data_IF_920838922893
#
_entry.id   IF_920838922893
#
_cell.length_a   1.000
_cell.length_b   1.000
_cell.length_c   1.000
_cell.angle_alpha   90.00
_cell.angle_beta   90.00
_cell.angle_gamma   90.00
#
_symmetry.space_group_name_H-M   'P 1'
#
loop_
_entity.id
_entity.type
_entity.pdbx_description
1 polymer ?
#
# COMPACT_ATOMS: atom_id res chain seq x y z
N UNK A 1 17.24 21.58 13.99
CA UNK A 1 16.76 21.45 14.96
C UNK A 1 15.53 20.60 14.88
N UNK A 2 15.07 20.96 13.52
CA UNK A 2 13.49 19.97 13.50
C UNK A 2 13.36 18.60 13.08
N UNK A 3 14.39 18.14 12.78
CA UNK A 3 14.32 16.39 12.20
C UNK A 3 14.46 15.16 13.49
N UNK A 4 14.65 15.85 14.56
CA UNK A 4 14.79 14.86 15.86
C UNK A 4 12.73 14.44 16.36
N UNK A 5 12.50 15.75 16.22
CA UNK A 5 11.04 15.62 16.80
C UNK A 5 10.05 14.37 16.03
N UNK A 6 10.14 15.15 14.95
CA UNK A 6 9.56 14.29 13.69
C UNK A 6 9.91 12.40 13.51
N UNK A 7 10.80 12.32 13.69
CA UNK A 7 11.65 10.82 13.40
C UNK A 7 11.54 9.99 14.71
N UNK A 8 11.32 10.59 15.98
CA UNK A 8 11.17 9.70 17.01
C UNK A 8 9.69 8.47 16.86
N UNK A 9 8.98 8.66 16.17
CA UNK A 9 7.87 7.69 16.07
C UNK A 9 7.95 6.43 14.94
N UNK A 10 9.44 6.74 14.35
CA UNK A 10 10.01 5.69 13.38
C UNK A 10 10.95 5.31 13.51
N UNK A 11 11.76 5.41 14.53
CA UNK A 11 12.43 4.09 15.30
C UNK A 11 11.65 3.24 15.91
N UNK A 12 10.27 3.18 16.21
CA UNK A 12 9.33 1.69 16.28
C UNK A 12 8.71 1.19 15.25
N UNK A 13 9.21 1.54 13.75
CA UNK A 13 8.59 0.33 12.92
C UNK A 13 9.40 -0.42 13.12
N UNK A 14 8.53 -1.55 12.26
CA UNK A 14 9.33 -2.84 11.98
C UNK A 14 9.89 -3.07 11.22
N UNK A 15 11.68 -2.05 10.59
CA UNK A 15 12.07 -1.75 9.79
C UNK A 15 12.84 -3.13 8.71
N UNK A 16 12.31 -4.18 9.60
CA UNK A 16 13.14 -5.86 8.72
C UNK A 16 12.01 -6.25 7.64
N UNK A 17 10.59 -6.46 7.99
CA UNK A 17 9.49 -6.91 7.03
C UNK A 17 9.07 -5.72 6.18
N UNK A 18 9.39 -3.93 6.75
CA UNK A 18 9.33 -3.19 5.62
C UNK A 18 10.25 -3.22 4.28
N UNK A 19 11.83 -3.48 4.66
CA UNK A 19 13.12 -2.98 3.97
C UNK A 19 12.46 -4.13 3.08
N UNK A 20 12.28 -5.40 3.37
CA UNK A 20 11.86 -6.27 3.11
C UNK A 20 10.97 -6.68 1.44
N UNK A 21 9.71 -6.47 2.30
CA UNK A 21 8.44 -6.29 1.36
C UNK A 21 8.88 -5.11 0.27
N UNK A 22 9.46 -4.17 0.21
CA UNK A 22 9.61 -2.99 -0.22
C UNK A 22 10.94 -3.13 -1.30
N UNK A 23 11.88 -3.91 -0.61
CA UNK A 23 12.81 -4.32 -1.87
C UNK A 23 12.42 -5.44 -3.32
N UNK A 24 11.57 -6.68 -2.60
CA UNK A 24 11.17 -7.82 -2.91
C UNK A 24 10.20 -7.10 -4.65
N UNK A 25 9.41 -6.09 -3.87
CA UNK A 25 8.15 -4.88 -4.65
C UNK A 25 8.95 -4.95 -5.92
N UNK A 26 9.76 -3.52 -5.73
CA UNK A 26 11.30 -2.95 -6.39
C UNK A 26 11.26 -4.42 -7.57
N UNK A 27 12.08 -5.28 -7.23
CA UNK A 27 12.92 -6.22 -7.76
C UNK A 27 11.94 -6.75 -8.63
N UNK A 28 10.86 -6.98 -8.27
CA UNK A 28 9.48 -7.70 -9.03
C UNK A 28 8.79 -6.92 -10.10
N UNK A 29 8.81 -5.28 -10.05
CA UNK A 29 8.44 -4.18 -10.66
C UNK A 29 9.69 -3.78 -12.03
N UNK A 30 10.77 -4.34 -11.26
CA UNK A 30 12.03 -4.37 -12.05
C UNK A 30 12.05 -5.70 -13.07
N UNK A 31 11.96 -6.76 -12.77
CA UNK A 31 11.27 -8.01 -13.35
C UNK A 31 10.29 -7.18 -14.84
N UNK A 32 9.32 -7.04 -14.30
CA UNK A 32 8.03 -6.52 -15.00
C UNK A 32 8.90 -5.70 -16.20
N UNK A 33 9.33 -4.99 -15.68
CA UNK A 33 9.71 -3.74 -16.71
C UNK A 33 11.14 -4.17 -17.86
N UNK A 34 11.93 -5.37 -17.63
CA UNK A 34 12.91 -5.91 -18.38
C UNK A 34 12.27 -7.12 -19.58
N UNK A 35 10.73 -7.78 -18.93
CA UNK A 35 10.49 -8.60 -19.78
C UNK A 35 8.92 -8.42 -20.07
N UNK A 36 8.79 -7.25 -20.37
CA UNK A 36 6.92 -7.03 -20.55
C UNK A 36 6.25 -7.58 -22.00
N UNK A 37 6.83 -8.76 -22.60
CA UNK A 37 6.42 -9.60 -23.62
C UNK A 37 5.98 -11.16 -22.89
N UNK A 38 6.28 -11.27 -21.49
CA UNK A 38 6.25 -12.93 -21.17
C UNK A 38 4.92 -12.91 -19.98
N UNK A 39 4.45 -13.62 -19.96
CA UNK A 39 3.64 -14.38 -18.96
C UNK A 39 3.87 -13.87 -17.52
N UNK A 40 5.19 -14.03 -17.22
CA UNK A 40 6.15 -13.65 -16.03
C UNK A 40 6.39 -12.12 -15.61
N UNK A 41 5.98 -10.75 -16.18
CA UNK A 41 5.85 -9.91 -16.12
C UNK A 41 4.40 -9.34 -15.64
N UNK A 42 3.20 -10.20 -16.01
CA UNK A 42 2.02 -9.52 -15.27
C UNK A 42 2.17 -9.82 -13.90
N UNK A 43 2.55 -11.62 -13.51
CA UNK A 43 2.33 -11.69 -12.21
C UNK A 43 3.38 -11.00 -11.35
N UNK A 44 4.56 -10.89 -12.00
CA UNK A 44 5.76 -9.95 -11.55
C UNK A 44 5.00 -8.58 -10.73
N UNK A 45 4.65 -7.89 -11.80
CA UNK A 45 3.79 -6.74 -11.80
C UNK A 45 2.55 -6.86 -10.09
N UNK A 46 1.87 -7.61 -10.60
CA UNK A 46 0.75 -8.29 -9.12
C UNK A 46 1.73 -8.80 -7.80
N UNK A 47 2.61 -9.32 -7.97
CA UNK A 47 3.06 -9.56 -6.88
C UNK A 47 3.89 -7.83 -6.40
N UNK A 48 4.63 -7.83 -7.37
CA UNK A 48 5.28 -6.75 -7.11
C UNK A 48 4.46 -5.16 -5.93
N UNK A 49 3.24 -5.44 -6.73
CA UNK A 49 2.44 -4.06 -5.99
C UNK A 49 1.57 -4.96 -4.78
N UNK A 50 1.42 -5.76 -4.48
CA UNK A 50 0.51 -6.25 -3.79
C UNK A 50 1.93 -6.30 -2.32
N UNK A 51 3.16 -6.43 -2.79
CA UNK A 51 4.58 -6.85 -1.66
C UNK A 51 4.59 -5.07 -1.36
N UNK A 52 5.05 -4.06 -2.03
CA UNK A 52 4.75 -2.68 -1.74
C UNK A 52 3.62 -2.24 -0.57
N UNK A 53 2.04 -2.65 -1.31
CA UNK A 53 1.07 -2.46 -0.54
C UNK A 53 1.11 -2.74 0.81
N UNK A 54 2.06 -4.46 1.03
CA UNK A 54 2.10 -4.77 2.38
C UNK A 54 2.93 -4.72 2.87
N UNK A 55 3.90 -4.04 2.61
CA UNK A 55 4.59 -3.59 3.03
C UNK A 55 4.50 -2.02 4.18
N UNK A 56 3.56 -1.44 3.51
CA UNK A 56 2.77 0.03 3.93
C UNK A 56 2.06 -0.64 4.93
N UNK A 57 1.36 -1.72 5.58
CA UNK A 57 0.42 -2.30 6.78
C UNK A 57 1.33 -2.34 7.86
N UNK A 58 2.79 -2.95 7.70
CA UNK A 58 4.00 -2.88 8.56
C UNK A 58 4.26 -1.87 8.99
N UNK A 59 4.45 -0.41 7.96
CA UNK A 59 4.36 0.83 8.62
C UNK A 59 4.14 1.40 9.81
N UNK A 60 2.21 0.62 10.21
CA UNK A 60 1.81 0.66 11.09
C UNK A 60 1.72 -0.21 12.15
N UNK A 61 2.09 -0.61 12.48
CA UNK A 61 2.90 -1.92 13.82
C UNK A 61 3.76 -0.91 14.83
N UNK A 62 3.69 -0.98 15.66
CA UNK A 62 4.40 -0.95 16.85
C UNK A 62 4.88 -2.26 17.43
N UNK A 63 6.10 -2.48 17.45
CA UNK A 63 7.51 -3.73 17.56
C UNK A 63 7.25 -3.54 19.44
N UNK A 64 6.91 -2.13 19.43
CA UNK A 64 7.09 -1.88 20.94
C UNK A 64 5.63 -1.54 21.84
N UNK A 65 4.53 -2.13 21.31
CA UNK A 65 3.20 -1.27 21.96
C UNK A 65 2.95 -0.98 23.48
N UNK A 66 3.39 -1.65 24.06
CA UNK A 66 3.52 -1.34 25.46
C UNK A 66 4.83 -0.22 26.17
N UNK A 67 5.36 -0.08 25.66
CA UNK A 67 6.13 1.19 26.20
C UNK A 67 5.58 2.38 25.22
N UNK A 68 5.60 2.00 23.82
CA UNK A 68 5.09 3.06 23.57
C UNK A 68 3.41 3.68 23.53
N UNK A 69 3.13 2.94 24.38
CA UNK A 69 1.64 3.46 25.15
C UNK A 69 1.93 3.92 26.53
N UNK A 70 3.09 3.52 27.41
CA UNK A 70 3.36 4.60 28.22
C UNK A 70 3.99 6.29 27.94
N UNK A 71 3.94 6.73 26.88
CA UNK A 71 4.26 7.58 26.67
C UNK A 71 3.25 8.61 25.74
N UNK A 72 3.13 10.45 26.26
CA UNK A 72 2.03 10.86 26.04
C UNK A 72 1.94 11.85 25.09
N UNK A 73 1.88 10.60 23.68
CA UNK A 73 1.24 11.09 22.50
C UNK A 73 0.27 10.35 21.97
N UNK A 74 -0.41 11.55 21.85
CA UNK A 74 -1.77 11.01 20.45
C UNK A 74 -1.66 10.71 19.95
N UNK A 75 -2.75 9.36 19.34
CA UNK A 75 -2.57 8.04 18.62
C UNK A 75 -2.24 9.46 17.22
N UNK A 76 -3.81 10.07 16.89
CA UNK A 76 -3.51 11.02 15.47
C UNK A 76 -1.73 11.07 15.40
N UNK A 77 -1.05 12.09 16.15
CA UNK A 77 0.09 12.47 15.83
C UNK A 77 1.14 11.20 15.35
N UNK A 78 1.07 10.18 16.39
CA UNK A 78 2.06 8.54 16.15
C UNK A 78 1.51 8.80 14.28
N UNK A 79 0.16 8.27 14.40
CA UNK A 79 -0.25 7.99 13.46
C UNK A 79 0.44 8.73 11.78
N UNK A 80 0.29 10.08 12.11
CA UNK A 80 0.65 11.34 10.82
C UNK A 80 2.15 10.79 10.48
N UNK A 81 3.01 10.62 11.83
CA UNK A 81 3.80 10.65 11.46
C UNK A 81 4.72 9.51 10.48
N UNK A 82 4.16 8.48 10.89
CA UNK A 82 4.51 6.82 10.14
C UNK A 82 3.36 6.97 8.72
N UNK A 83 2.44 7.82 8.86
CA UNK A 83 2.11 7.96 7.39
C UNK A 83 3.02 8.65 6.45
N UNK A 84 4.16 9.45 6.47
CA UNK A 84 5.47 9.96 6.17
C UNK A 84 5.81 8.73 5.74
N UNK A 85 6.42 8.05 6.56
CA UNK A 85 7.19 6.67 5.58
C UNK A 85 5.97 5.76 4.30
N UNK A 86 4.96 5.78 4.95
CA UNK A 86 4.13 5.32 4.08
C UNK A 86 4.43 6.29 2.92
N UNK A 87 4.38 7.47 2.46
CA UNK A 87 4.13 8.24 1.48
C UNK A 87 5.56 7.93 1.19
N UNK A 88 6.77 7.64 1.86
CA UNK A 88 8.38 7.41 1.12
C UNK A 88 8.09 5.97 0.04
N UNK A 89 7.29 5.05 0.86
CA UNK A 89 7.48 3.29 0.24
C UNK A 89 6.48 4.17 -1.32
N UNK A 90 5.44 4.51 -1.08
CA UNK A 90 4.53 4.79 -2.21
C UNK A 90 5.33 5.83 -3.41
N UNK A 91 6.68 6.80 -3.05
CA UNK A 91 7.22 7.36 -3.72
C UNK A 91 8.27 6.81 -4.75
N UNK A 92 8.58 5.22 -3.69
CA UNK A 92 9.70 4.71 -3.87
C UNK A 92 9.23 3.50 -4.80
N UNK A 93 7.82 3.57 -4.75
CA UNK A 93 7.24 2.00 -5.70
C UNK A 93 6.84 3.08 -6.63
N UNK A 94 6.47 4.37 -6.59
CA UNK A 94 6.00 5.22 -7.99
C UNK A 94 7.27 5.39 -9.20
N UNK A 95 8.30 5.23 -8.35
CA UNK A 95 9.46 5.48 -9.28
C UNK A 95 10.02 4.48 -9.97
N UNK A 96 9.53 2.94 -9.34
CA UNK A 96 9.37 1.70 -9.82
C UNK A 96 8.31 1.78 -11.18
N UNK A 97 7.42 2.06 -10.84
CA UNK A 97 6.13 2.14 -11.74
C UNK A 97 6.58 3.00 -12.60
N UNK A 98 7.17 3.98 -12.60
CA UNK A 98 7.67 5.04 -13.67
C UNK A 98 8.74 4.62 -14.55
N UNK A 99 9.81 3.88 -13.95
CA UNK A 99 10.98 2.94 -14.94
C UNK A 99 9.73 1.79 -15.79
N UNK A 100 8.82 1.42 -15.09
CA UNK A 100 7.85 0.85 -16.18
C UNK A 100 7.46 0.84 -17.62
N UNK A 101 6.92 2.22 -16.87
CA UNK A 101 6.40 3.52 -17.76
C UNK A 101 7.23 3.93 -19.29
N UNK A 102 8.80 3.98 -19.14
CA UNK A 102 9.66 4.07 -20.45
C UNK A 102 9.16 3.29 -21.34
N UNK A 103 8.11 1.69 -21.33
CA UNK A 103 8.07 0.43 -22.39
C UNK A 103 6.77 0.74 -22.62
N UNK A 104 5.87 1.01 -21.54
CA UNK A 104 4.37 0.20 -22.12
C UNK A 104 2.93 1.57 -22.38
N UNK A 105 3.24 3.04 -21.96
CA UNK A 105 2.60 3.99 -22.77
C UNK A 105 1.71 4.61 -21.33
N UNK A 106 1.49 5.87 -21.47
CA UNK A 106 0.95 6.75 -20.53
C UNK A 106 -0.59 6.10 -19.64
N UNK A 107 -1.22 5.14 -19.77
CA UNK A 107 -2.44 4.54 -19.95
C UNK A 107 -1.93 3.06 -18.58
N UNK A 108 -1.09 2.71 -19.18
CA UNK A 108 -0.37 1.42 -18.32
C UNK A 108 0.34 2.20 -17.10
N UNK A 109 0.82 3.14 -17.07
CA UNK A 109 1.59 3.64 -16.04
C UNK A 109 0.61 4.18 -15.19
N UNK A 110 -0.55 5.05 -15.56
CA UNK A 110 -1.76 5.50 -14.69
C UNK A 110 -2.35 4.48 -13.94
N UNK A 111 -2.74 3.37 -14.93
CA UNK A 111 -3.37 1.71 -14.25
C UNK A 111 -2.58 1.67 -13.27
N UNK A 112 -1.18 0.99 -13.37
CA UNK A 112 -0.49 0.73 -12.19
C UNK A 112 -0.36 1.41 -10.83
N UNK A 113 -0.53 3.02 -11.30
CA UNK A 113 -0.10 3.97 -10.23
C UNK A 113 -1.51 4.09 -9.66
N UNK A 114 -2.60 3.95 -10.20
CA UNK A 114 -3.69 4.28 -9.41
C UNK A 114 -4.10 2.59 -8.50
N UNK A 115 -3.66 1.55 -9.00
CA UNK A 115 -3.77 0.53 -8.58
C UNK A 115 -2.79 0.55 -7.22
N UNK A 116 -1.25 0.54 -7.23
CA UNK A 116 -0.58 0.67 -6.31
C UNK A 116 -0.48 1.55 -5.35
N UNK A 117 -1.83 2.39 -5.27
CA UNK A 117 -2.39 3.92 -4.59
C UNK A 117 -3.62 3.07 -3.80
N UNK A 118 -4.41 2.89 -4.78
CA UNK A 118 -5.51 2.05 -3.78
C UNK A 118 -5.07 0.92 -2.82
N UNK A 119 -4.50 -0.27 -3.42
CA UNK A 119 -3.91 -1.23 -2.59
C UNK A 119 -3.15 -0.42 -1.43
N UNK A 120 -2.28 0.51 -1.30
CA UNK A 120 -1.77 1.08 -0.32
C UNK A 120 -2.74 1.85 0.95
N UNK A 121 -3.74 2.56 0.13
CA UNK A 121 -4.67 3.23 0.94
C UNK A 121 -5.64 1.65 1.94
N UNK A 122 -5.78 0.86 0.78
CA UNK A 122 -6.46 -0.72 1.74
C UNK A 122 -5.93 -0.86 2.98
N UNK A 123 -4.27 -1.24 2.64
CA UNK A 123 -3.31 -1.72 3.22
C UNK A 123 -2.93 -1.11 4.97
N UNK A 124 -3.07 0.31 4.75
CA UNK A 124 -2.92 1.18 5.99
C UNK A 124 -4.65 1.39 6.51
N UNK A 125 -5.45 1.90 5.80
CA UNK A 125 -7.16 1.56 6.22
C UNK A 125 -7.22 0.32 7.38
N UNK A 126 -6.42 -0.69 6.66
CA UNK A 126 -7.25 -1.73 7.21
C UNK A 126 -5.92 -2.14 8.48
N UNK A 127 -4.83 -1.94 8.43
CA UNK A 127 -4.03 -1.50 9.66
C UNK A 127 -4.14 -1.07 10.60
N UNK A 128 -5.00 0.76 10.14
CA UNK A 128 -5.30 1.32 11.34
C UNK A 128 -6.41 0.86 11.88
N UNK A 129 -7.52 -0.08 11.28
CA UNK A 129 -8.81 -0.37 11.89
C UNK A 129 -8.54 -1.27 12.91
N UNK A 130 -7.32 -2.44 12.77
CA UNK A 130 -7.41 -3.72 13.33
C UNK A 130 -6.05 -3.04 14.35
N UNK A 131 -5.70 -2.02 14.54
CA UNK A 131 -4.26 -1.92 15.18
C UNK A 131 -4.72 -1.62 16.77
N UNK A 132 -6.58 -1.85 17.05
CA UNK A 132 -6.73 -2.11 18.62
C UNK A 132 -7.50 -3.39 18.97
N UNK A 133 -7.59 -4.18 17.92
CA UNK A 133 -7.59 -5.77 18.05
C UNK A 133 -6.71 -6.30 18.20
N UNK A 134 -5.60 -6.30 16.92
CA UNK A 134 -4.79 -7.23 16.57
C UNK A 134 -3.54 -6.63 17.49
N UNK A 135 -2.19 -7.33 18.10
CA UNK A 135 -1.04 -6.98 18.44
C UNK A 135 -0.28 -6.86 17.66
N UNK A 136 -0.45 -7.27 16.12
CA UNK A 136 1.20 -6.78 14.72
C UNK A 136 -0.24 -6.90 13.69
N UNK A 137 -1.01 -5.68 13.38
CA UNK A 137 -2.35 -5.59 12.24
C UNK A 137 -1.33 -5.91 11.12
N UNK A 138 0.32 -5.63 10.88
CA UNK A 138 0.76 -5.65 9.86
C UNK A 138 1.03 -6.94 8.77
N UNK A 139 1.41 -7.34 9.72
CA UNK A 139 0.98 -9.25 9.85
C UNK A 139 0.01 -9.92 8.54
N UNK A 140 -1.21 -10.15 9.69
CA UNK A 140 -2.75 -10.60 9.23
C UNK A 140 -2.72 -9.18 8.06
N UNK A 141 -3.10 -7.99 7.96
CA UNK A 141 -3.35 -7.35 6.67
C UNK A 141 -1.84 -7.63 5.59
N UNK A 142 -1.23 -7.31 6.12
CA UNK A 142 0.20 -8.17 5.02
C UNK A 142 -0.20 -9.23 4.00
N UNK A 143 -0.15 -10.51 4.68
CA UNK A 143 -0.49 -11.46 4.49
C UNK A 143 -2.01 -11.43 3.53
N UNK A 144 -3.07 -10.83 4.52
CA UNK A 144 -4.49 -10.93 3.75
C UNK A 144 -4.37 -10.38 2.12
N UNK A 145 -3.68 -8.92 2.20
CA UNK A 145 -3.67 -8.33 1.17
C UNK A 145 -3.13 -9.10 -0.09
N UNK A 146 -1.88 -9.44 0.59
CA UNK A 146 -1.25 -10.39 -0.32
C UNK A 146 -2.38 -11.39 -1.17
N UNK A 147 -2.86 -12.33 -0.64
CA UNK A 147 -3.75 -13.58 -0.66
C UNK A 147 -5.09 -13.09 -1.99
N UNK A 148 -5.41 -11.71 -1.01
CA UNK A 148 -6.96 -11.25 -2.12
C UNK A 148 -5.99 -10.71 -3.14
N UNK A 149 -5.15 -9.90 -3.38
CA UNK A 149 -5.36 -8.78 -4.78
C UNK A 149 -4.23 -10.10 -5.74
N UNK A 150 -3.62 -11.31 -5.20
CA UNK A 150 -3.06 -12.29 -6.26
C UNK A 150 -4.65 -13.22 -6.56
N UNK A 151 -5.23 -13.39 -5.54
CA UNK A 151 -6.58 -14.30 -6.07
C UNK A 151 -7.38 -13.21 -6.92
N UNK A 152 -7.75 -11.97 -6.44
CA UNK A 152 -8.46 -11.58 -7.63
C UNK A 152 -7.53 -10.86 -9.39
N UNK A 153 -6.55 -11.18 -9.10
CA UNK A 153 -5.96 -10.83 -10.50
C UNK A 153 -5.79 -12.47 -10.85
N UNK A 154 -6.03 -13.79 -10.57
CA UNK A 154 -6.07 -14.48 -10.91
C UNK A 154 -7.29 -15.12 -11.21
N UNK A 155 -8.30 -15.00 -10.59
CA UNK A 155 -9.39 -15.32 -10.90
C UNK A 155 -9.97 -13.87 -11.71
N UNK A 156 -9.80 -12.78 -11.74
CA UNK A 156 -10.23 -11.49 -12.40
C UNK A 156 -11.86 -12.05 -12.56
N UNK A 157 -12.68 -12.11 -11.19
CA UNK A 157 -13.72 -11.68 -11.34
C UNK A 157 -14.79 -10.80 -11.73
N UNK A 158 -14.12 -9.23 -11.78
CA UNK A 158 -14.59 -8.32 -11.95
C UNK A 158 -14.38 -7.89 -13.18
N UNK A 159 -13.62 -8.82 -14.48
CA UNK A 159 -13.77 -8.01 -15.86
C UNK A 159 -14.81 -8.03 -16.77
N UNK A 160 -16.07 -8.36 -16.40
CA UNK A 160 -17.21 -8.60 -17.11
C UNK A 160 -17.64 -6.98 -16.88
N UNK A 161 -17.38 -6.23 -15.82
CA UNK A 161 -17.97 -4.93 -14.88
C UNK A 161 -17.20 -3.89 -15.26
N UNK A 162 -16.03 -3.89 -14.70
CA UNK A 162 -14.91 -2.75 -14.22
C UNK A 162 -13.70 -3.79 -14.72
N UNK A 163 -12.86 -2.89 -15.37
CA UNK A 163 -11.31 -3.20 -15.25
C UNK A 163 -10.32 -2.25 -14.40
N UNK A 164 -10.69 -3.68 -13.08
CA UNK A 164 -10.15 -3.56 -12.06
C UNK A 164 -8.47 -2.73 -11.82
N UNK A 165 -7.59 -3.17 -13.19
CA UNK A 165 -6.33 -2.28 -13.47
C UNK A 165 -6.54 -2.26 -14.69
N UNK A 166 -6.50 -1.36 -14.95
CA UNK A 166 -6.92 -0.48 -16.74
C UNK A 166 -5.51 0.03 -17.37
N UNK A 167 -5.10 -1.23 -17.82
CA UNK A 167 -3.54 -1.03 -18.29
C UNK A 167 -3.92 -0.46 -19.92
N UNK A 168 -4.38 -1.07 -20.71
CA UNK A 168 -5.27 -1.16 -22.27
C UNK A 168 -5.33 0.34 -22.56
N UNK A 169 -5.50 1.22 -23.65
CA UNK A 169 -6.02 2.05 -24.43
C UNK A 169 -7.29 2.28 -24.26
N UNK A 170 -8.00 0.70 -24.57
CA UNK A 170 -9.26 1.03 -24.86
C UNK A 170 -10.16 0.41 -23.11
N UNK A 171 -9.10 0.60 -22.27
CA UNK A 171 -9.82 0.12 -20.73
C UNK A 171 -10.72 0.83 -19.96
N UNK A 172 -11.75 0.76 -19.50
CA UNK A 172 -13.63 1.24 -18.67
C UNK A 172 -12.37 2.43 -18.11
N UNK A 173 -11.61 3.60 -18.06
CA UNK A 173 -11.19 4.62 -17.25
C UNK A 173 -12.17 4.97 -16.12
N UNK A 174 -13.61 5.06 -16.77
CA UNK A 174 -14.43 5.93 -15.90
C UNK A 174 -14.81 4.67 -14.87
N UNK A 175 -15.09 3.85 -15.14
CA UNK A 175 -15.56 2.45 -14.26
C UNK A 175 -14.93 2.51 -13.02
N UNK A 176 -13.27 2.41 -13.75
CA UNK A 176 -12.39 2.29 -12.57
C UNK A 176 -11.66 3.13 -11.66
N UNK A 177 -12.13 4.80 -12.04
CA UNK A 177 -12.36 5.72 -11.25
C UNK A 177 -13.20 5.74 -10.31
N UNK A 178 -14.43 5.48 -10.30
CA UNK A 178 -15.25 5.28 -9.57
C UNK A 178 -15.54 4.24 -8.86
N UNK A 179 -14.54 3.08 -8.95
CA UNK A 179 -14.73 2.26 -8.44
C UNK A 179 -13.15 2.51 -7.18
N UNK A 180 -12.01 2.94 -7.13
CA UNK A 180 -11.26 3.35 -6.31
C UNK A 180 -11.25 4.92 -5.96
N UNK A 181 -11.94 5.70 -6.78
CA UNK A 181 -12.41 6.32 -6.13
C UNK A 181 -13.17 6.43 -5.00
N UNK A 182 -14.26 5.80 -4.67
CA UNK A 182 -14.77 4.53 -3.61
C UNK A 182 -13.88 4.07 -2.47
N UNK A 183 -13.14 2.89 -3.07
CA UNK A 183 -12.25 2.90 -2.18
C UNK A 183 -11.52 3.99 -1.25
N UNK A 184 -10.68 5.03 -2.19
CA UNK A 184 -10.20 5.80 -1.26
C UNK A 184 -11.10 6.62 -0.30
N UNK A 185 -12.41 7.09 -0.71
CA UNK A 185 -13.19 7.33 0.31
C UNK A 185 -13.22 6.76 1.65
N UNK A 186 -13.47 5.60 1.46
CA UNK A 186 -13.60 4.51 2.22
C UNK A 186 -13.12 3.97 3.25
N UNK A 187 -11.27 4.42 2.72
CA UNK A 187 -9.83 3.64 3.07
C UNK A 187 -9.58 5.24 4.16
N UNK A 188 -10.23 6.39 3.53
CA UNK A 188 -10.06 7.57 4.44
C UNK A 188 -10.59 8.08 5.38
N UNK A 189 -12.15 7.29 4.83
CA UNK A 189 -13.26 7.49 5.73
C UNK A 189 -12.64 6.52 7.64
N UNK A 190 -12.29 4.99 6.98
CA UNK A 190 -11.55 4.18 8.01
C UNK A 190 -10.17 4.73 8.93
N UNK A 191 -9.22 5.66 8.37
CA UNK A 191 -8.07 5.73 8.66
C UNK A 191 -8.69 7.57 9.54
N UNK A 192 -9.27 7.65 9.32
CA UNK A 192 -9.62 8.98 9.79
C UNK A 192 -10.51 8.65 11.23
N UNK A 193 -11.38 7.79 11.17
CA UNK A 193 -12.09 7.20 12.08
C UNK A 193 -10.98 6.13 13.58
N UNK A 194 -10.54 5.69 13.00
CA UNK A 194 -9.31 5.06 13.31
C UNK A 194 -8.06 5.67 14.22
N UNK A 195 -7.74 6.77 13.57
CA UNK A 195 -7.05 7.59 13.93
C UNK A 195 -7.86 8.48 15.50
N UNK A 196 -8.90 8.73 15.66
CA UNK A 196 -9.55 9.66 17.07
C UNK A 196 -8.84 9.12 17.94
N UNK A 197 -8.71 9.84 19.14
CA UNK A 197 -8.50 9.47 19.97
C UNK A 197 -10.32 9.00 20.78
N UNK A 198 -9.97 7.76 21.86
CA UNK A 198 -11.62 7.15 21.81
C UNK A 198 -11.91 8.40 23.34
N UNK A 199 -11.44 9.34 23.63
CA UNK A 199 -11.45 10.47 24.70
C UNK A 199 -12.16 11.85 23.97
N UNK A 200 -12.07 11.61 22.80
CA UNK A 200 -12.97 12.85 21.94
C UNK A 200 -13.99 12.47 21.18
#
# INVERSE_FOLDING_TARGET
MIHSRVLGPAAGIPWRPVAALTSVGLLLLGVAATWTTSAVAGTALVVGVAALAAATAYVLDEAATEAVAATPTSLGRRTRARLLVVGAVLVVGSIGVAALAVRSGLSARLGVMVWLTGCVFVAVAAAAALRRHVPEPGDAVGGALLTVVIALAVVNPLSRWVDVFPSEPDARWASSFVLWGGVGAVCLAVLTRASRDPLD
#
